data_IF_075230238218
#
_entry.id   IF_075230238218
#
_cell.length_a   1.000
_cell.length_b   1.000
_cell.length_c   1.000
_cell.angle_alpha   90.00
_cell.angle_beta   90.00
_cell.angle_gamma   90.00
#
_symmetry.space_group_name_H-M   'P 1'
#
loop_
_entity.id
_entity.type
_entity.pdbx_description
1 polymer ?
#
# COMPACT_ATOMS: atom_id res chain seq x y z
N UNK A 1 -2.64 24.19 -21.01
CA UNK A 1 -2.34 22.79 -19.86
C UNK A 1 -2.32 22.12 -20.75
N UNK A 2 -0.94 21.01 -20.14
CA UNK A 2 -0.75 20.16 -20.63
C UNK A 2 -1.39 18.50 -19.70
N UNK A 3 -2.46 18.42 -20.78
CA UNK A 3 -2.78 16.67 -19.56
C UNK A 3 -2.06 16.06 -20.02
N UNK A 4 -1.08 15.53 -20.75
CA UNK A 4 -0.11 14.68 -20.77
C UNK A 4 0.73 14.76 -20.09
N UNK A 5 1.50 15.69 -19.50
CA UNK A 5 2.40 15.79 -18.66
C UNK A 5 1.84 16.17 -16.88
N UNK A 6 0.61 16.17 -16.72
CA UNK A 6 0.14 15.82 -15.53
C UNK A 6 -0.45 14.04 -15.60
N UNK A 7 -0.12 13.82 -16.57
CA UNK A 7 -0.51 12.09 -16.25
C UNK A 7 0.53 11.69 -16.39
N UNK A 8 1.67 11.92 -16.62
CA UNK A 8 2.94 11.22 -16.49
C UNK A 8 3.97 11.79 -15.35
N UNK A 9 3.38 12.99 -15.03
CA UNK A 9 4.33 13.39 -13.67
C UNK A 9 3.76 12.48 -12.48
N UNK A 10 4.79 12.36 -11.50
CA UNK A 10 4.23 11.72 -10.77
C UNK A 10 3.23 12.56 -9.70
N UNK A 11 2.15 12.38 -10.01
CA UNK A 11 1.01 13.65 -8.81
C UNK A 11 1.38 13.34 -7.81
N UNK A 12 1.33 14.77 -7.07
CA UNK A 12 1.19 14.76 -5.37
C UNK A 12 0.22 13.65 -4.82
N UNK A 13 0.26 12.56 -4.53
CA UNK A 13 -0.81 11.90 -3.93
C UNK A 13 -1.10 12.49 -2.13
N UNK A 14 -2.19 12.97 -1.72
CA UNK A 14 -2.84 13.46 -0.79
C UNK A 14 -2.64 12.35 0.52
N UNK A 15 -2.90 11.08 -0.17
CA UNK A 15 -2.82 10.05 0.59
C UNK A 15 -0.95 9.75 1.05
N UNK A 16 0.03 10.09 0.50
CA UNK A 16 0.85 9.66 0.63
C UNK A 16 1.80 10.51 1.90
N UNK A 17 1.10 11.44 2.24
CA UNK A 17 1.29 12.64 3.25
C UNK A 17 0.84 11.80 4.20
N UNK A 18 -0.21 10.68 4.86
CA UNK A 18 -0.72 10.46 5.70
C UNK A 18 -0.38 8.97 6.07
N UNK A 19 -0.26 8.87 7.64
CA UNK A 19 -0.31 7.49 7.70
C UNK A 19 -1.18 6.68 7.82
N UNK A 20 -1.42 5.50 7.10
CA UNK A 20 -2.66 4.86 7.54
C UNK A 20 -2.40 2.84 7.70
N UNK A 21 -2.92 2.19 7.28
CA UNK A 21 -2.75 0.98 7.37
C UNK A 21 -3.41 0.15 6.56
N UNK A 22 -2.67 -0.70 6.04
CA UNK A 22 -3.27 -1.69 4.96
C UNK A 22 -3.54 -3.18 5.70
N UNK A 23 -4.49 -3.83 4.88
CA UNK A 23 -5.10 -5.07 4.96
C UNK A 23 -5.09 -5.69 3.77
N UNK A 24 -4.05 -6.96 4.14
CA UNK A 24 -3.68 -7.23 2.22
C UNK A 24 -4.27 -9.10 2.38
N UNK A 25 -4.70 -9.34 1.57
CA UNK A 25 -5.49 -10.14 1.12
C UNK A 25 -4.85 -11.54 -0.34
N UNK A 26 -5.63 -12.37 -0.08
CA UNK A 26 -4.87 -13.30 -1.43
C UNK A 26 -5.30 -12.41 -2.41
N UNK A 27 -5.65 -11.49 -3.06
CA UNK A 27 -6.09 -11.02 -3.93
C UNK A 27 -6.49 -9.41 -4.04
N UNK A 28 -6.12 -8.92 -3.26
CA UNK A 28 -6.10 -7.29 -2.95
C UNK A 28 -5.54 -6.89 -1.72
N UNK A 29 -5.28 -5.75 -1.90
CA UNK A 29 -4.65 -4.80 -0.80
C UNK A 29 -5.89 -3.49 -0.30
N UNK A 30 -6.12 -2.51 0.75
CA UNK A 30 -6.79 -2.00 1.48
C UNK A 30 -6.56 -1.38 2.04
N UNK A 31 -6.12 0.41 1.68
CA UNK A 31 -5.71 1.03 2.53
C UNK A 31 -7.08 1.39 4.01
N UNK A 32 -6.69 1.33 5.24
CA UNK A 32 -7.64 1.76 5.73
C UNK A 32 -7.73 2.54 7.19
N UNK A 33 -8.23 2.95 7.81
CA UNK A 33 -7.41 3.72 9.25
C UNK A 33 -6.93 2.94 10.18
N UNK A 34 -6.27 3.77 11.28
CA UNK A 34 -5.93 2.62 12.46
C UNK A 34 -7.04 2.30 13.10
N UNK A 35 -8.32 3.00 13.17
CA UNK A 35 -9.06 2.52 13.75
C UNK A 35 -9.49 1.41 13.47
N UNK A 36 -9.91 1.59 11.65
CA UNK A 36 -10.69 0.23 11.02
C UNK A 36 -9.58 -1.19 11.19
N UNK A 37 -7.86 -0.72 10.90
CA UNK A 37 -6.96 -2.13 11.21
C UNK A 37 -7.20 -2.41 12.48
N UNK A 38 -7.47 -1.63 13.79
CA UNK A 38 -7.92 -2.44 15.62
C UNK A 38 -8.80 -3.06 15.13
N UNK A 39 -9.99 -2.52 14.57
CA UNK A 39 -11.04 -3.19 14.47
C UNK A 39 -10.83 -4.77 14.10
N UNK A 40 -10.52 -4.95 12.84
CA UNK A 40 -10.41 -5.52 11.83
C UNK A 40 -9.40 -7.02 12.69
N UNK A 41 -8.39 -6.49 13.72
CA UNK A 41 -7.23 -7.05 13.77
C UNK A 41 -7.87 -8.01 15.18
N UNK A 42 -8.90 -7.13 16.41
CA UNK A 42 -9.44 -7.51 17.19
C UNK A 42 -10.40 -8.60 16.95
N UNK A 43 -10.87 -8.47 15.37
CA UNK A 43 -12.15 -9.68 14.88
C UNK A 43 -10.85 -10.90 14.39
N UNK A 44 -10.09 -10.91 13.93
CA UNK A 44 -9.12 -11.62 13.49
C UNK A 44 -9.06 -12.77 15.29
N UNK A 45 -8.56 -11.76 15.85
CA UNK A 45 -8.09 -12.68 17.65
C UNK A 45 -9.14 -13.51 17.78
N UNK A 46 -10.21 -13.54 17.72
CA UNK A 46 -11.61 -14.26 18.30
C UNK A 46 -11.35 -15.69 17.96
N UNK A 47 -11.88 -16.53 18.61
CA UNK A 47 -11.73 -17.58 18.48
C UNK A 47 -13.37 -18.46 19.07
N UNK A 48 -13.98 -18.94 17.96
CA UNK A 48 -13.06 -18.95 16.20
C UNK A 48 -13.12 -17.44 15.74
N UNK A 49 -12.57 -17.17 15.03
CA UNK A 49 -12.92 -16.06 14.08
C UNK A 49 -14.20 -16.01 13.18
N UNK A 50 -14.27 -14.46 13.17
CA UNK A 50 -15.87 -14.49 12.33
C UNK A 50 -15.25 -15.06 10.66
N UNK A 51 -16.14 -15.64 10.21
CA UNK A 51 -15.86 -16.49 8.93
C UNK A 51 -16.30 -15.00 7.84
N UNK A 52 -16.43 -13.92 8.28
CA UNK A 52 -16.98 -12.65 7.15
C UNK A 52 -16.19 -11.51 8.44
N UNK A 53 -15.73 -10.22 7.45
CA UNK A 53 -15.63 -9.47 8.55
C UNK A 53 -15.90 -8.28 6.66
N UNK A 54 -16.38 -7.13 7.30
CA UNK A 54 -16.67 -6.33 6.67
C UNK A 54 -16.10 -4.77 7.08
N UNK A 55 -15.54 -3.94 6.32
CA UNK A 55 -14.93 -2.71 6.75
C UNK A 55 -14.84 -1.49 5.67
N UNK A 56 -14.44 -0.21 5.81
CA UNK A 56 -14.83 0.70 4.96
C UNK A 56 -13.03 1.17 4.73
N UNK A 57 -12.42 1.20 3.52
CA UNK A 57 -11.61 1.91 3.37
C UNK A 57 -11.39 3.26 3.26
N UNK A 58 -10.63 4.06 3.25
CA UNK A 58 -9.96 4.89 3.02
C UNK A 58 -11.07 5.96 2.38
N UNK A 59 -10.98 5.55 0.87
CA UNK A 59 -11.60 5.92 -0.03
C UNK A 59 -13.39 6.60 0.82
N UNK A 60 -13.95 5.35 2.01
CA UNK A 60 -15.03 5.10 1.76
C UNK A 60 -15.81 4.12 1.83
N UNK A 61 -15.59 3.18 0.40
CA UNK A 61 -15.61 1.85 0.31
C UNK A 61 -16.08 0.70 1.08
N UNK A 62 -17.41 0.32 0.92
CA UNK A 62 -17.60 -1.06 1.94
C UNK A 62 -16.57 -2.28 0.98
N UNK A 63 -16.03 -3.09 2.52
CA UNK A 63 -15.93 -3.92 1.83
C UNK A 63 -16.17 -5.36 2.85
N UNK A 64 -16.42 -6.77 2.28
CA UNK A 64 -16.61 -8.16 2.71
C UNK A 64 -15.75 -8.49 2.40
N UNK A 65 -15.15 -9.35 3.39
CA UNK A 65 -13.67 -10.45 2.90
C UNK A 65 -13.78 -11.54 3.85
N UNK A 66 -13.69 -12.48 2.89
CA UNK A 66 -13.40 -14.32 3.90
C UNK A 66 -12.19 -13.63 4.60
N UNK A 67 -12.24 -13.94 6.16
CA UNK A 67 -11.67 -13.73 7.77
C UNK A 67 -10.02 -14.66 6.93
N UNK A 68 -10.21 -15.80 6.54
CA UNK A 68 -9.36 -17.20 6.23
C UNK A 68 -8.46 -16.35 4.76
N UNK A 69 -8.91 -15.06 4.33
CA UNK A 69 -8.30 -14.37 3.11
C UNK A 69 -7.15 -13.23 3.32
N UNK A 70 -7.41 -13.17 4.72
CA UNK A 70 -6.26 -11.83 5.23
C UNK A 70 -5.11 -12.74 5.98
N UNK A 71 -3.85 -11.87 5.86
CA UNK A 71 -2.95 -12.65 5.67
C UNK A 71 -1.83 -11.71 6.22
N UNK A 72 -2.13 -10.61 6.43
CA UNK A 72 -1.26 -9.32 6.69
C UNK A 72 -1.89 -7.95 7.08
N UNK A 73 -2.19 -7.64 8.38
CA UNK A 73 -2.68 -5.85 8.47
C UNK A 73 -1.15 -5.20 8.97
N UNK A 74 -0.65 -4.39 7.87
CA UNK A 74 0.28 -3.70 8.33
C UNK A 74 0.43 -1.90 8.40
N UNK A 75 0.90 -1.49 9.09
CA UNK A 75 1.14 -0.21 8.99
C UNK A 75 2.19 0.52 7.80
N UNK A 76 1.42 1.57 7.08
CA UNK A 76 1.81 1.97 5.86
C UNK A 76 1.99 3.70 6.60
N UNK A 77 3.40 4.04 7.05
CA UNK A 77 3.67 5.52 7.44
C UNK A 77 4.01 6.31 5.82
N UNK A 78 4.36 7.42 6.22
CA UNK A 78 4.33 8.47 4.93
C UNK A 78 6.14 8.13 4.85
N UNK A 79 6.94 8.29 5.95
CA UNK A 79 8.27 8.23 5.90
C UNK A 79 8.65 6.84 5.32
N UNK A 80 7.92 5.63 5.56
CA UNK A 80 8.12 4.30 4.91
C UNK A 80 7.92 4.40 3.74
N UNK A 81 7.38 4.99 2.93
CA UNK A 81 6.61 5.19 1.87
C UNK A 81 8.15 6.32 1.20
N UNK A 82 8.49 7.21 2.04
CA UNK A 82 9.42 7.75 1.05
C UNK A 82 10.84 7.08 1.28
N UNK A 83 10.78 6.62 1.99
CA UNK A 83 12.14 5.57 2.39
C UNK A 83 12.32 4.77 1.19
N UNK A 84 11.01 3.99 1.09
CA UNK A 84 11.01 3.09 0.03
C UNK A 84 11.36 3.76 -1.48
N UNK A 85 10.41 4.53 -1.69
CA UNK A 85 11.02 5.56 -3.03
C UNK A 85 12.28 5.67 -3.21
N UNK A 86 12.98 6.17 -1.52
CA UNK A 86 14.58 6.54 -2.09
C UNK A 86 15.31 5.71 -2.68
N UNK A 87 15.34 4.25 -1.70
CA UNK A 87 15.78 3.11 -1.90
C UNK A 87 15.78 2.65 -3.19
N UNK A 88 14.58 2.69 -3.98
CA UNK A 88 14.58 2.21 -5.16
C UNK A 88 15.30 3.28 -6.15
N UNK A 89 15.02 4.49 -6.12
CA UNK A 89 15.98 5.29 -6.75
C UNK A 89 17.47 5.08 -6.81
N UNK A 90 17.72 4.86 -5.57
CA UNK A 90 19.26 4.65 -5.47
C UNK A 90 19.53 3.33 -6.26
N UNK A 91 18.86 2.61 -5.97
CA UNK A 91 19.08 1.02 -6.75
C UNK A 91 18.81 1.28 -8.44
N UNK A 92 17.84 2.09 -8.91
CA UNK A 92 17.94 2.28 -10.21
C UNK A 92 19.02 2.85 -10.80
N UNK A 93 19.77 3.95 -9.94
CA UNK A 93 20.97 4.79 -10.20
C UNK A 93 22.19 3.75 -10.33
N UNK A 94 22.18 2.82 -9.19
CA UNK A 94 23.31 1.68 -9.09
C UNK A 94 23.51 0.50 -10.22
N UNK A 95 21.80 0.55 -10.54
CA UNK A 95 21.92 -0.60 -11.97
C UNK A 95 22.35 0.03 -13.16
N UNK A 96 22.07 1.52 -13.22
CA UNK A 96 22.91 1.77 -14.16
C UNK A 96 23.96 2.52 -14.32
N UNK A 97 24.69 2.61 -13.09
CA UNK A 97 25.96 2.63 -13.36
C UNK A 97 26.42 1.59 -13.89
N UNK A 98 26.40 0.53 -13.09
CA UNK A 98 26.55 -0.72 -13.22
C UNK A 98 26.91 -1.66 -14.46
N UNK A 99 26.12 -0.63 -15.24
CA UNK A 99 25.56 -1.06 -16.79
C UNK A 99 26.91 -1.03 -17.73
N UNK A 100 27.45 -2.14 -18.83
CA UNK A 100 28.73 -1.96 -19.24
C UNK A 100 28.48 -1.05 -20.93
N UNK A 101 29.42 -0.83 -20.82
CA UNK A 101 29.42 -0.08 -22.35
C UNK A 101 28.66 -0.27 -23.47
N UNK A 102 28.75 -1.47 -23.86
CA UNK A 102 27.95 -2.75 -24.86
C UNK A 102 26.47 -2.96 -24.73
N UNK A 103 26.11 -2.86 -23.29
CA UNK A 103 24.58 -3.08 -23.06
C UNK A 103 23.90 -1.81 -23.37
N UNK A 104 24.34 -0.91 -23.84
CA UNK A 104 23.73 0.80 -23.86
C UNK A 104 23.30 0.48 -25.54
N UNK A 105 23.84 -0.50 -26.47
CA UNK A 105 23.32 -0.13 -27.54
C UNK A 105 22.29 -0.55 -28.19
#
# INVERSE_FOLDING_TARGET
>A
MNRLEDYFADPPEPESERDFFEIETHYDYFAVSRETAAEVERRLDQLPPPRWIAFRDLAGAWHRVVTAHVYRVSESTAAQRAARRAFYRARRQEDKADRRPWEDD
#
